data_IF_671929119763
#
_entry.id   IF_671929119763
#
_cell.length_a   1.000
_cell.length_b   1.000
_cell.length_c   1.000
_cell.angle_alpha   90.00
_cell.angle_beta   90.00
_cell.angle_gamma   90.00
#
_symmetry.space_group_name_H-M   'P 1'
#
loop_
_entity.id
_entity.type
_entity.pdbx_description
1 polymer ?
#
# COMPACT_ATOMS: atom_id res chain seq x y z
N UNK A 1 -23.50 -8.35 -2.33
CA UNK A 1 -22.57 -9.41 -2.08
C UNK A 1 -21.35 -10.28 -3.37
N UNK A 2 -20.96 -9.75 -3.43
CA UNK A 2 -19.52 -10.37 -4.61
C UNK A 2 -18.26 -10.41 -3.92
N UNK A 3 -17.62 -11.16 -3.10
CA UNK A 3 -16.62 -11.57 -2.58
C UNK A 3 -16.83 -12.62 -3.72
N UNK A 4 -15.94 -12.86 -4.46
CA UNK A 4 -15.21 -14.26 -4.61
C UNK A 4 -14.68 -13.86 -6.55
N UNK A 5 -13.71 -13.27 -6.74
CA UNK A 5 -12.59 -13.55 -7.29
C UNK A 5 -11.27 -13.27 -7.10
N UNK A 6 -10.98 -14.19 -5.97
CA UNK A 6 -9.66 -13.96 -4.87
C UNK A 6 -8.76 -15.37 -5.46
N UNK A 7 -8.28 -15.36 -6.79
CA UNK A 7 -7.19 -16.94 -7.20
C UNK A 7 -6.13 -16.54 -7.36
N UNK A 8 -5.61 -15.34 -7.66
CA UNK A 8 -4.25 -14.75 -7.98
C UNK A 8 -3.67 -14.06 -6.53
N UNK A 9 -4.55 -13.18 -6.30
CA UNK A 9 -3.56 -12.53 -4.84
C UNK A 9 -4.61 -11.74 -4.05
N UNK A 10 -4.37 -11.63 -2.59
CA UNK A 10 -4.83 -11.39 -1.50
C UNK A 10 -5.11 -10.12 -1.74
N UNK A 11 -5.67 -8.87 -1.30
CA UNK A 11 -5.77 -7.72 -0.35
C UNK A 11 -4.79 -7.52 -0.06
N UNK A 12 -3.66 -6.60 -0.12
CA UNK A 12 -2.72 -6.27 0.78
C UNK A 12 -2.91 -5.74 2.32
N UNK A 13 -2.71 -6.65 3.44
CA UNK A 13 -2.67 -6.25 4.85
C UNK A 13 -1.85 -4.97 5.11
N UNK A 14 -1.10 -3.84 4.18
CA UNK A 14 -0.56 -3.24 5.07
C UNK A 14 -1.11 -1.60 4.23
N UNK A 15 -1.72 -2.22 3.47
CA UNK A 15 -2.85 -0.74 2.80
C UNK A 15 -4.27 -0.62 2.69
N UNK A 16 -4.44 -2.06 3.19
CA UNK A 16 -6.25 -2.08 3.14
C UNK A 16 -6.91 -2.18 2.03
N UNK A 17 -6.52 -2.51 1.18
CA UNK A 17 -7.11 -2.10 -0.66
C UNK A 17 -6.74 -0.75 -0.84
N UNK A 18 -6.28 0.30 -0.11
CA UNK A 18 -5.89 2.03 -0.78
C UNK A 18 -4.22 1.87 -1.21
N UNK A 19 -3.99 1.27 -2.05
CA UNK A 19 -2.61 0.99 -2.60
C UNK A 19 -1.81 2.59 -3.10
N UNK A 20 -2.75 3.71 -3.28
CA UNK A 20 -1.97 4.66 -3.38
C UNK A 20 -3.00 5.70 -2.63
N UNK A 21 -3.07 6.91 -2.24
CA UNK A 21 -3.49 7.90 -1.21
C UNK A 21 -2.24 9.21 -1.59
N UNK A 22 -3.11 10.23 -1.72
CA UNK A 22 -2.92 11.61 -1.73
C UNK A 22 -3.15 12.35 -0.61
N UNK A 23 -1.85 12.57 0.24
CA UNK A 23 -1.46 12.95 1.40
C UNK A 23 -0.98 14.18 1.13
N UNK A 24 -1.56 15.25 2.23
CA UNK A 24 -1.15 16.56 2.28
C UNK A 24 0.58 16.75 2.94
N UNK A 25 1.26 17.31 2.59
CA UNK A 25 2.94 16.87 3.20
C UNK A 25 3.01 17.66 4.34
N UNK A 26 2.00 18.32 4.65
CA UNK A 26 2.35 19.42 6.31
C UNK A 26 3.37 20.30 5.86
N UNK A 27 4.09 20.62 5.22
CA UNK A 27 4.81 21.19 4.88
C UNK A 27 4.79 22.60 4.46
N UNK A 28 3.33 23.21 4.92
CA UNK A 28 2.78 24.22 4.66
C UNK A 28 2.00 24.45 3.03
N UNK A 29 2.05 25.59 3.04
CA UNK A 29 1.26 26.25 1.43
C UNK A 29 2.14 26.67 0.46
N UNK A 30 1.97 26.51 -0.61
CA UNK A 30 2.58 26.77 -1.63
C UNK A 30 2.62 28.09 -1.70
N UNK A 31 3.04 28.89 -2.51
CA UNK A 31 3.04 30.74 -3.12
C UNK A 31 1.66 31.30 -3.07
N UNK A 32 0.95 30.21 -4.05
CA UNK A 32 -0.72 30.23 -4.36
C UNK A 32 -1.71 29.54 -3.42
N UNK A 33 -1.05 29.51 -1.99
CA UNK A 33 -1.64 29.20 -1.17
C UNK A 33 -2.06 27.74 -1.51
N UNK A 34 -1.84 27.45 -2.51
CA UNK A 34 -2.81 25.32 -2.31
C UNK A 34 -1.55 24.57 -1.06
N UNK A 35 -2.69 23.58 -0.64
CA UNK A 35 -1.32 22.71 0.13
C UNK A 35 -0.65 21.84 -0.48
N UNK A 36 0.61 21.44 -0.26
CA UNK A 36 0.97 20.74 -0.64
C UNK A 36 0.53 19.20 -0.70
N UNK A 37 0.41 18.41 -1.82
CA UNK A 37 -0.31 17.38 -1.92
C UNK A 37 0.70 16.24 -2.44
N UNK A 38 1.03 15.06 -1.70
CA UNK A 38 2.32 14.15 -2.66
C UNK A 38 1.07 12.95 -2.63
N UNK A 39 1.78 12.08 -3.42
CA UNK A 39 0.93 10.43 -3.46
C UNK A 39 1.93 9.62 -3.10
N UNK A 40 1.74 8.86 -1.93
CA UNK A 40 2.32 7.87 -1.31
C UNK A 40 1.33 6.77 -2.30
N UNK A 41 2.42 5.90 -2.53
CA UNK A 41 2.18 4.50 -2.99
C UNK A 41 2.93 3.61 -1.84
N UNK A 42 1.72 2.41 -1.29
CA UNK A 42 2.28 1.55 -1.01
C UNK A 42 3.73 0.60 -1.22
N UNK A 43 4.64 0.71 -0.72
CA UNK A 43 5.87 -0.26 -0.99
C UNK A 43 5.57 -1.45 -0.95
N UNK A 44 4.80 -2.25 -0.51
CA UNK A 44 4.68 -4.07 -0.47
C UNK A 44 4.32 -4.24 -1.56
N UNK A 45 2.81 -3.51 -1.86
CA UNK A 45 2.31 -3.85 -2.91
C UNK A 45 2.42 -3.27 -4.37
N UNK A 46 3.59 -2.07 -4.43
CA UNK A 46 3.71 -2.06 -5.24
C UNK A 46 2.28 -0.92 -6.27
N UNK A 47 1.45 -0.51 -5.24
CA UNK A 47 0.18 0.65 -6.01
C UNK A 47 -0.65 -0.57 -6.51
N UNK A 48 -0.57 -2.22 -6.68
CA UNK A 48 -1.38 -2.80 -7.21
C UNK A 48 -2.54 -3.53 -6.08
N UNK A 49 -2.52 -2.61 -4.91
CA UNK A 49 -3.86 -2.83 -4.07
C UNK A 49 -3.71 -4.75 -3.70
N UNK A 50 -3.29 -5.31 -3.95
CA UNK A 50 -3.38 -7.14 -3.81
C UNK A 50 -1.49 -7.08 -4.21
N UNK A 51 -1.52 -8.52 -2.95
CA UNK A 51 -0.53 -9.01 -2.67
C UNK A 51 -0.42 -10.68 -3.27
N UNK A 52 0.27 -11.18 -4.71
CA UNK A 52 0.26 -12.71 -4.31
C UNK A 52 0.55 -12.86 -3.58
N UNK A 53 0.15 -14.33 -3.39
CA UNK A 53 0.44 -15.89 -2.42
C UNK A 53 1.57 -16.19 -2.85
N UNK A 54 2.88 -15.01 -2.61
CA UNK A 54 4.28 -15.75 -2.89
C UNK A 54 4.00 -16.88 -1.91
N UNK A 55 4.84 -18.13 -1.85
CA UNK A 55 4.93 -19.01 -0.93
C UNK A 55 6.15 -18.69 -0.51
N UNK A 56 5.86 -17.68 0.55
CA UNK A 56 7.01 -17.54 1.07
C UNK A 56 7.87 -18.24 2.35
N UNK A 57 8.82 -19.28 1.33
CA UNK A 57 9.45 -20.48 2.74
C UNK A 57 9.36 -19.37 3.99
N UNK A 58 8.99 -19.56 4.72
CA UNK A 58 9.59 -19.10 5.76
C UNK A 58 10.93 -19.34 5.99
N UNK A 59 12.04 -18.50 6.02
CA UNK A 59 13.05 -18.80 6.69
C UNK A 59 13.05 -18.41 7.99
N UNK A 60 12.45 -19.34 8.86
CA UNK A 60 12.88 -19.06 10.24
C UNK A 60 14.00 -18.85 11.18
N UNK A 61 14.32 -17.47 11.35
CA UNK A 61 15.50 -17.00 12.26
C UNK A 61 15.37 -16.40 13.33
N UNK A 62 15.47 -17.34 14.59
CA UNK A 62 15.09 -16.71 15.73
C UNK A 62 16.35 -15.54 16.08
N UNK A 63 15.61 -14.88 17.16
CA UNK A 63 16.63 -13.82 17.56
C UNK A 63 18.03 -13.82 17.95
N UNK A 64 18.73 -12.84 17.83
CA UNK A 64 20.25 -12.93 18.52
C UNK A 64 20.27 -11.75 18.63
#
# INVERSE_FOLDING_TARGET
MTDRIPYLGRVCPNCDGFPVVAVSSGLGRDHRGNLRVITVTCRTCKGSGVVFARTFARAGGVAA
#
